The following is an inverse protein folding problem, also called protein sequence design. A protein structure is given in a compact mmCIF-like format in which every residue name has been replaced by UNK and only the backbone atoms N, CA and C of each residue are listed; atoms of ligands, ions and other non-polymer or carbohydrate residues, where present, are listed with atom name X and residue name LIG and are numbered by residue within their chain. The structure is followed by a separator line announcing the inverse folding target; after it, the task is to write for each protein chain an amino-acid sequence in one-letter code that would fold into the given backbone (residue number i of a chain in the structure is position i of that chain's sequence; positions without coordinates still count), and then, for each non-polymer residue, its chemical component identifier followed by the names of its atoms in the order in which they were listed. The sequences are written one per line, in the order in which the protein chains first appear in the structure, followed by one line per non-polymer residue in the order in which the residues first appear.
data_IF_372217079476
#
_entry.id   IF_372217079476
#
_cell.length_a   1.000
_cell.length_b   1.000
_cell.length_c   1.000
_cell.angle_alpha   90.00
_cell.angle_beta   90.00
_cell.angle_gamma   90.00
#
_symmetry.space_group_name_H-M   'P 1'
#
loop_
_entity.id
_entity.type
_entity.pdbx_description
1 polymer ?
#
# COMPACT_ATOMS: atom_id res chain seq x y z
N UNK A 1 5.82 16.37 -54.10
CA UNK A 1 6.25 15.61 -53.39
C UNK A 1 6.17 15.90 -51.54
N UNK A 2 5.00 15.42 -51.13
CA UNK A 2 4.40 16.03 -50.10
C UNK A 2 4.77 14.95 -48.77
N UNK A 3 5.20 15.49 -47.83
CA UNK A 3 5.83 14.50 -47.07
C UNK A 3 5.02 14.72 -45.74
N UNK A 4 4.54 13.38 -45.53
CA UNK A 4 3.50 13.55 -44.40
C UNK A 4 4.29 12.91 -43.22
N UNK A 5 4.28 14.19 -41.97
CA UNK A 5 4.87 13.65 -41.17
C UNK A 5 3.68 13.24 -40.06
N UNK A 6 4.29 11.29 -39.62
CA UNK A 6 3.45 10.95 -39.30
C UNK A 6 3.81 11.64 -37.65
N UNK A 7 3.10 11.78 -36.70
CA UNK A 7 2.71 12.33 -35.34
C UNK A 7 2.25 11.55 -34.38
N UNK A 8 3.47 10.85 -34.10
CA UNK A 8 3.26 9.33 -32.77
C UNK A 8 2.91 10.17 -31.19
N UNK A 9 1.75 9.80 -31.18
CA UNK A 9 1.11 10.67 -30.29
C UNK A 9 1.93 9.39 -29.19
N UNK A 10 2.61 9.84 -28.21
CA UNK A 10 2.68 9.13 -26.63
C UNK A 10 1.74 9.32 -25.99
N UNK A 11 0.81 8.33 -25.97
CA UNK A 11 -0.29 8.19 -24.77
C UNK A 11 0.40 8.03 -23.66
N UNK A 12 0.58 9.35 -22.39
CA UNK A 12 1.20 8.96 -21.44
C UNK A 12 -0.58 8.33 -20.76
N UNK A 13 0.07 7.09 -20.47
CA UNK A 13 -1.22 6.63 -19.58
C UNK A 13 -0.83 7.64 -17.98
N UNK A 14 -1.89 8.64 -17.81
CA UNK A 14 -1.83 9.18 -16.47
C UNK A 14 -2.63 8.42 -15.88
N UNK A 15 -1.77 7.04 -14.82
CA UNK A 15 -2.32 6.26 -13.84
C UNK A 15 -2.97 7.50 -12.67
N UNK A 16 -4.16 7.42 -12.65
CA UNK A 16 -4.73 8.56 -11.96
C UNK A 16 -4.40 8.02 -10.82
N UNK A 17 -3.74 9.05 -9.30
CA UNK A 17 -4.26 8.81 -8.13
C UNK A 17 -5.10 8.96 -7.89
N UNK A 18 -6.11 7.64 -7.71
CA UNK A 18 -7.46 8.18 -7.08
C UNK A 18 -7.34 7.30 -5.27
N UNK A 19 -6.89 8.53 -4.77
CA UNK A 19 -7.23 8.04 -3.34
C UNK A 19 -8.59 6.85 -3.26
N UNK A 20 -8.60 6.30 -2.83
CA UNK A 20 -9.62 4.69 -2.38
C UNK A 20 -10.58 6.00 -2.08
N UNK A 21 -12.16 5.94 -2.98
CA UNK A 21 -12.92 6.68 -2.93
C UNK A 21 -13.78 6.08 -1.73
N UNK A 22 -14.41 5.34 -1.19
CA UNK A 22 -14.27 4.42 0.18
C UNK A 22 -12.93 3.61 0.23
N UNK A 23 -12.94 3.15 1.98
CA UNK A 23 -11.44 2.71 2.02
C UNK A 23 -11.84 1.39 2.40
N UNK A 24 -10.90 0.73 2.28
CA UNK A 24 -11.51 -1.12 2.69
C UNK A 24 -12.46 -1.84 3.56
N UNK A 25 -12.19 -0.69 4.88
CA UNK A 25 -12.98 -0.76 6.35
C UNK A 25 -14.48 -0.60 5.66
N UNK A 26 -14.45 0.07 5.11
CA UNK A 26 -16.39 0.06 4.36
C UNK A 26 -16.54 -1.20 3.96
N UNK A 27 -16.30 -1.32 3.07
CA UNK A 27 -17.02 -2.53 1.76
C UNK A 27 -16.07 -3.94 2.52
N UNK A 28 -15.13 -3.97 3.32
CA UNK A 28 -14.37 -5.54 3.52
C UNK A 28 -14.55 -5.70 5.15
N UNK A 29 -14.12 -6.97 5.44
CA UNK A 29 -14.10 -7.53 6.86
C UNK A 29 -13.20 -8.46 7.08
N UNK A 30 -12.93 -9.34 8.85
CA UNK A 30 -12.15 -10.49 8.84
C UNK A 30 -10.70 -10.00 8.08
N UNK A 31 -10.38 -9.05 8.76
CA UNK A 31 -8.47 -8.46 7.93
C UNK A 31 -7.69 -9.43 9.35
N UNK A 32 -6.92 -9.84 7.86
CA UNK A 32 -5.60 -9.87 8.72
C UNK A 32 -4.41 -9.47 7.44
N UNK A 33 -3.27 -9.38 8.37
CA UNK A 33 -2.13 -8.53 8.03
C UNK A 33 -0.51 -9.65 8.46
N UNK A 34 -0.78 -9.78 7.27
CA UNK A 34 1.18 -11.63 7.90
C UNK A 34 2.70 -10.70 7.28
N UNK A 35 3.70 -11.42 7.50
CA UNK A 35 4.64 -11.44 7.38
C UNK A 35 5.07 -9.72 7.20
N UNK A 36 4.91 -9.34 8.77
CA UNK A 36 5.12 -7.77 9.03
C UNK A 36 6.91 -7.58 9.58
N UNK A 37 7.60 -8.16 9.81
CA UNK A 37 8.56 -8.83 10.66
C UNK A 37 9.42 -9.70 10.28
N UNK A 38 10.89 -9.62 9.36
CA UNK A 38 11.58 -10.60 8.95
C UNK A 38 12.64 -9.98 8.28
N UNK A 39 13.46 -10.58 7.06
CA UNK A 39 13.94 -10.01 6.15
C UNK A 39 13.91 -9.32 5.14
N UNK A 40 14.49 -7.91 4.67
CA UNK A 40 14.47 -7.14 3.54
C UNK A 40 14.02 -7.62 2.27
N UNK A 41 13.14 -6.98 1.77
CA UNK A 41 12.20 -7.74 0.38
C UNK A 41 11.07 -8.79 0.76
N UNK A 42 10.76 -8.79 2.00
CA UNK A 42 9.43 -9.68 2.47
C UNK A 42 7.93 -9.42 1.73
N UNK A 43 7.37 -9.91 1.79
CA UNK A 43 6.02 -9.67 1.25
C UNK A 43 4.96 -9.45 2.07
N UNK A 44 4.87 -8.43 2.73
CA UNK A 44 3.21 -8.25 4.01
C UNK A 44 1.85 -8.09 3.25
N UNK A 45 1.24 -9.59 3.41
CA UNK A 45 0.01 -9.92 2.84
C UNK A 45 -1.17 -9.47 3.53
N UNK A 46 -1.53 -7.90 3.36
CA UNK A 46 -3.22 -7.91 3.60
C UNK A 46 -4.57 -8.37 3.41
N UNK A 47 -4.95 -9.46 4.00
CA UNK A 47 -6.27 -10.19 3.41
C UNK A 47 -7.50 -9.98 3.99
N UNK A 48 -8.70 -9.67 3.42
CA UNK A 48 -10.34 -9.75 3.64
C UNK A 48 -11.07 -10.50 2.83
N UNK A 49 -11.70 -10.24 3.65
CA UNK A 49 -13.31 -10.55 2.94
C UNK A 49 -13.77 -9.60 2.42
N UNK A 50 -14.55 -8.97 1.12
CA UNK A 50 -14.58 -7.65 0.46
C UNK A 50 -15.84 -8.02 -0.40
N UNK A 51 -16.76 -7.54 -0.49
CA UNK A 51 -18.27 -6.83 -1.07
C UNK A 51 -17.78 -7.22 -2.51
N UNK A 52 -19.07 -7.73 -3.21
CA UNK A 52 -18.71 -8.15 -4.42
C UNK A 52 -20.62 -7.81 -4.87
N UNK A 53 -21.36 -6.73 -4.81
CA UNK A 53 -22.46 -6.62 -5.25
C UNK A 53 -23.34 -7.12 -3.79
N UNK A 54 -24.06 -8.25 -4.12
CA UNK A 54 -24.65 -8.67 -3.07
C UNK A 54 -23.81 -9.67 -2.46
N UNK A 55 -23.09 -10.21 -2.63
CA UNK A 55 -21.98 -11.23 -2.05
C UNK A 55 -20.75 -10.78 -2.32
N UNK A 56 -20.02 -11.64 -1.19
CA UNK A 56 -18.54 -11.21 -0.34
C UNK A 56 -17.37 -12.71 -1.34
N UNK A 57 -16.16 -12.04 -1.82
CA UNK A 57 -15.50 -12.59 -1.84
C UNK A 57 -13.57 -12.04 -1.55
N UNK A 58 -13.59 -13.41 -0.91
CA UNK A 58 -12.10 -13.42 -0.95
C UNK A 58 -10.98 -13.08 -1.37
N UNK A 59 -10.04 -11.81 -0.95
CA UNK A 59 -8.96 -10.91 -1.38
C UNK A 59 -7.54 -10.66 -0.49
N UNK A 60 -6.72 -10.62 -1.32
CA UNK A 60 -5.28 -10.13 -0.37
C UNK A 60 -4.60 -9.35 -1.55
N UNK A 61 -3.66 -8.64 -1.02
CA UNK A 61 -3.05 -7.35 -1.32
C UNK A 61 -1.66 -7.55 -0.63
N UNK A 62 -0.42 -7.60 -1.49
CA UNK A 62 0.96 -7.38 -1.42
C UNK A 62 0.81 -5.68 -0.91
N UNK A 63 1.01 -5.31 0.25
CA UNK A 63 1.50 -3.99 0.87
C UNK A 63 2.75 -3.26 0.23
N UNK A 64 3.73 -4.28 -0.25
CA UNK A 64 4.92 -3.62 -1.39
C UNK A 64 4.17 -3.02 -2.66
N UNK A 65 2.97 -3.17 -3.13
CA UNK A 65 2.39 -2.73 -3.66
C UNK A 65 1.86 -1.33 -3.50
N UNK A 66 1.73 -1.07 -2.87
CA UNK A 66 0.86 0.14 -2.58
C UNK A 66 1.66 1.36 -1.56
N UNK A 67 3.02 0.78 -0.83
CA UNK A 67 3.93 1.28 0.38
C UNK A 67 5.15 1.47 -0.38
N UNK A 68 5.88 2.56 -0.40
CA UNK A 68 7.43 2.72 -0.37
C UNK A 68 7.90 2.48 1.25
N UNK A 69 9.09 3.06 0.93
CA UNK A 69 9.86 4.26 1.77
C UNK A 69 11.06 4.98 1.27
N UNK A 70 10.97 6.38 1.87
CA UNK A 70 11.65 7.33 1.62
C UNK A 70 12.68 7.48 2.69
N UNK A 71 13.79 7.31 2.31
CA UNK A 71 14.86 7.32 3.06
C UNK A 71 15.71 8.61 3.53
N UNK A 72 14.73 9.74 2.70
CA UNK A 72 15.40 10.93 2.32
C UNK A 72 14.50 11.66 3.28
N UNK A 73 13.38 10.87 3.54
CA UNK A 73 12.29 11.83 4.18
C UNK A 73 11.84 11.11 5.22
N UNK A 74 12.47 9.64 5.44
CA UNK A 74 11.95 8.72 6.81
C UNK A 74 10.73 8.24 7.12
N UNK A 75 10.31 8.27 5.98
CA UNK A 75 8.45 7.52 6.22
C UNK A 75 7.86 7.05 4.69
N UNK A 76 7.05 6.04 5.20
CA UNK A 76 6.26 5.66 3.59
C UNK A 76 5.96 6.59 2.94
N UNK A 77 5.89 6.47 1.28
CA UNK A 77 5.62 6.83 0.32
C UNK A 77 4.21 6.10 -0.50
N UNK A 78 3.38 6.98 -0.90
CA UNK A 78 2.32 6.20 -1.75
C UNK A 78 2.30 7.24 -3.19
N UNK A 79 1.96 7.20 -4.45
CA UNK A 79 2.62 5.80 -4.92
C UNK A 79 3.66 5.18 -4.65
N UNK A 80 4.17 4.03 -4.86
CA UNK A 80 5.82 3.33 -4.22
C UNK A 80 6.37 3.73 -5.75
N UNK A 81 7.88 3.76 -5.79
CA UNK A 81 8.77 3.30 -6.50
C UNK A 81 9.43 2.40 -6.26
N UNK A 82 9.26 1.40 -5.44
CA UNK A 82 9.67 0.15 -5.05
C UNK A 82 9.10 -0.64 -3.62
N UNK A 83 8.89 -1.81 -3.14
CA UNK A 83 8.49 -2.15 -1.79
C UNK A 83 9.00 -1.62 -0.94
N UNK A 84 8.40 -1.37 0.14
CA UNK A 84 9.24 -0.28 1.52
C UNK A 84 9.62 -1.40 2.23
N UNK A 85 9.59 -2.65 2.11
CA UNK A 85 10.12 -3.43 2.69
C UNK A 85 11.55 -4.15 2.74
N UNK A 86 12.20 -3.34 1.20
CA UNK A 86 13.34 -3.50 0.87
C UNK A 86 14.13 -2.51 2.02
N UNK A 87 14.01 -1.50 2.71
CA UNK A 87 14.19 -0.77 3.52
C UNK A 87 13.86 -1.33 4.82
N UNK A 88 12.75 -1.59 5.05
CA UNK A 88 12.33 -1.97 6.49
C UNK A 88 12.57 -2.82 6.68
N UNK A 89 12.93 -3.14 8.08
CA UNK A 89 13.07 -4.47 8.82
C UNK A 89 11.73 -5.14 9.90
N UNK A 90 11.23 -4.10 10.39
CA UNK A 90 9.94 -4.72 11.31
C UNK A 90 9.15 -3.48 11.30
N UNK A 91 7.68 -4.23 11.54
CA UNK A 91 6.28 -3.16 11.55
C UNK A 91 5.40 -4.23 12.32
N UNK A 92 4.59 -3.40 13.04
CA UNK A 92 3.29 -3.31 13.44
C UNK A 92 2.12 -2.92 12.66
N UNK A 93 0.86 -3.81 13.72
CA UNK A 93 -0.65 -3.19 13.24
C UNK A 93 -0.84 -2.57 14.86
N UNK A 94 -0.67 -1.72 15.12
CA UNK A 94 -1.10 -1.45 16.79
C UNK A 94 -2.51 -0.84 16.78
N UNK A 95 -3.44 -1.28 16.71
CA UNK A 95 -4.84 -0.55 17.10
C UNK A 95 -5.68 -1.21 18.40
N UNK A 96 -6.56 -0.41 18.49
CA UNK A 96 -7.50 -0.42 19.87
C UNK A 96 -9.10 -0.73 19.56
N UNK A 97 -9.81 -0.96 19.73
CA UNK A 97 -11.12 -1.09 19.33
C UNK A 97 -10.87 -2.70 18.93
N UNK A 98 -12.53 -2.54 17.66
CA UNK A 98 -12.56 -3.48 16.38
C UNK A 98 -11.95 -3.31 15.34
N UNK A 99 -12.17 -4.15 14.24
CA UNK A 99 -12.09 -4.52 13.09
C UNK A 99 -12.13 -2.96 12.71
N UNK A 100 -13.17 -2.19 13.12
CA UNK A 100 -13.21 -0.69 12.14
C UNK A 100 -12.23 0.13 12.54
N UNK A 101 -11.06 -0.28 13.83
CA UNK A 101 -9.84 0.61 13.55
C UNK A 101 -8.30 -0.24 13.03
N UNK A 102 -8.35 -1.06 12.48
CA UNK A 102 -7.52 -1.91 11.63
C UNK A 102 -7.15 -1.33 10.58
N UNK A 103 -5.75 -1.29 10.63
CA UNK A 103 -4.42 -0.51 9.87
C UNK A 103 -4.51 0.93 10.13
N UNK A 104 -4.99 1.62 10.96
CA UNK A 104 -5.28 3.07 11.40
C UNK A 104 -3.48 3.37 11.77
N UNK A 105 -2.91 2.44 12.77
CA UNK A 105 -0.90 2.90 12.71
C UNK A 105 -0.62 1.67 12.21
N UNK A 106 -0.69 1.61 11.27
CA UNK A 106 0.55 0.46 10.71
C UNK A 106 2.06 1.04 10.79
N UNK A 107 2.61 0.14 11.03
CA UNK A 107 4.25 1.71 11.42
C UNK A 107 5.33 0.56 10.85
N UNK A 108 6.17 1.02 10.76
CA UNK A 108 7.57 0.54 9.91
C UNK A 108 8.65 1.21 11.01
N UNK A 109 9.81 0.48 11.24
CA UNK A 109 11.17 0.89 11.61
C UNK A 109 12.02 1.23 10.51
N UNK A 110 12.17 2.15 9.63
CA UNK A 110 12.79 2.33 8.66
C UNK A 110 14.21 3.25 8.30
N UNK A 111 15.36 3.23 7.41
CA UNK A 111 16.50 4.21 8.00
C UNK A 111 16.39 5.94 7.51
N UNK A 112 16.35 6.90 7.84
CA UNK A 112 16.65 7.93 7.48
C UNK A 112 18.12 8.58 6.18
N UNK A 113 18.96 7.50 6.49
CA UNK A 113 19.88 7.44 5.47
C UNK A 113 20.46 6.05 4.82
N UNK A 114 20.86 5.89 3.77
CA UNK A 114 21.37 4.07 3.57
C UNK A 114 22.73 4.32 4.44
N UNK A 115 23.47 5.02 5.57
CA UNK A 115 24.55 4.98 5.72
C UNK A 115 24.52 5.27 7.37
N UNK A 116 23.21 5.53 8.05
CA UNK A 116 22.64 5.48 9.62
C UNK A 116 22.45 4.10 9.59
N UNK A 117 22.61 3.65 10.90
CA UNK A 117 21.65 2.37 11.55
C UNK A 117 20.48 2.86 12.41
N UNK A 118 20.55 4.32 12.87
CA UNK A 118 19.09 4.50 13.29
C UNK A 118 18.18 4.26 12.83
N UNK A 119 17.27 3.73 13.07
CA UNK A 119 16.04 3.36 12.59
C UNK A 119 15.05 4.71 12.97
N UNK A 120 14.15 5.16 12.17
CA UNK A 120 12.71 5.97 12.68
C UNK A 120 11.51 4.87 12.63
N UNK A 121 10.66 5.12 13.37
CA UNK A 121 9.58 4.59 13.41
C UNK A 121 8.40 5.46 12.56
N UNK A 122 7.93 5.18 11.37
CA UNK A 122 6.51 6.39 10.85
C UNK A 122 5.37 5.56 10.77
N UNK A 123 4.60 5.57 10.67
CA UNK A 123 2.93 5.21 10.83
C UNK A 123 2.39 5.43 9.57
N UNK A 124 1.45 5.03 9.28
CA UNK A 124 0.59 5.30 7.92
C UNK A 124 -0.96 4.54 8.39
N UNK A 125 -1.88 5.33 8.03
CA UNK A 125 -3.16 4.84 7.65
C UNK A 125 -3.18 3.67 6.63
N UNK A 126 -3.53 2.75 6.53
CA UNK A 126 -4.29 1.44 5.03
C UNK A 126 -5.03 2.28 4.49
N UNK A 127 -6.24 2.48 5.73
CA UNK A 127 -7.51 3.04 4.90
C UNK A 127 -7.44 3.95 4.26
N UNK A 128 -6.49 5.11 4.10
CA UNK A 128 -6.36 6.33 3.09
C UNK A 128 -5.92 5.98 1.70
N UNK A 129 -5.93 4.49 1.54
CA UNK A 129 -5.29 4.83 -0.06
C UNK A 129 -5.84 3.03 -0.48
N UNK A 130 -5.87 1.75 0.19
CA UNK A 130 -6.25 0.74 -0.27
C UNK A 130 -7.77 0.84 0.11
N UNK A 131 -8.71 0.13 -1.11
CA UNK A 131 -9.95 0.42 -1.54
C UNK A 131 -10.25 -1.12 -1.81
N UNK A 132 -11.82 -1.45 -2.13
CA UNK A 132 -11.84 -2.59 -2.56
C UNK A 132 -12.47 -2.44 -4.15
N UNK A 133 -12.53 -2.88 -4.74
CA UNK A 133 -12.45 -2.70 -6.42
C UNK A 133 -13.46 -4.49 -6.57
N UNK A 134 -14.24 -4.14 -7.14
CA UNK A 134 -15.31 -5.76 -7.62
C UNK A 134 -14.82 -6.77 -6.72
N UNK A 135 -14.93 -6.34 -5.23
CA UNK A 135 -14.44 -7.33 -4.27
C UNK A 135 -12.77 -8.39 -4.03
N UNK A 136 -12.15 -6.91 -4.52
CA UNK A 136 -10.66 -6.98 -4.73
C UNK A 136 -10.57 -5.78 -3.88
N UNK A 137 -9.28 -6.16 -3.24
CA UNK A 137 -8.41 -4.91 -2.04
C UNK A 137 -7.47 -4.66 -3.41
N UNK A 138 -7.19 -3.12 -3.47
CA UNK A 138 -6.49 -2.17 -4.17
C UNK A 138 -6.28 -1.01 -3.97
N UNK A 139 -4.85 -0.51 -4.06
CA UNK A 139 -4.58 1.02 -4.08
C UNK A 139 -4.54 1.14 -6.00
#
# INVERSE_FOLDING_TARGET
MQVSSIITAITLALSGTTLATDGFLDSCSNFTLTDLNGVRGRSPILTATCKLNETTMWSELNLNNCLGWSAIDCSFIFPPSGGFTDSVTGCNNTFYGGDEHFGENFGCYGPCTDSNPDEYYDVFTLNSIIGNTDGSLSC
#
